data_IF_644555768252
#
_entry.id   IF_644555768252
#
_cell.length_a   1.000
_cell.length_b   1.000
_cell.length_c   1.000
_cell.angle_alpha   90.00
_cell.angle_beta   90.00
_cell.angle_gamma   90.00
#
_symmetry.space_group_name_H-M   'P 1'
#
loop_
_entity.id
_entity.type
_entity.pdbx_description
1 polymer ?
#
# COMPACT_ATOMS: atom_id res chain seq x y z
N UNK A 1 -18.96 -4.44 3.71
CA UNK A 1 -17.52 -4.84 4.50
C UNK A 1 -18.17 -6.04 5.65
N UNK A 2 -17.68 -7.08 5.63
CA UNK A 2 -17.78 -7.72 6.37
C UNK A 2 -17.17 -7.75 7.80
N UNK A 3 -17.46 -7.95 8.98
CA UNK A 3 -16.94 -8.29 10.13
C UNK A 3 -15.31 -8.52 10.40
N UNK A 4 -15.25 -9.90 9.43
CA UNK A 4 -13.82 -10.22 8.89
C UNK A 4 -12.97 -9.23 8.56
N UNK A 5 -13.40 -8.81 7.34
CA UNK A 5 -12.67 -7.91 6.88
C UNK A 5 -12.23 -6.87 7.25
N UNK A 6 -13.20 -6.18 8.73
CA UNK A 6 -12.48 -5.37 9.65
C UNK A 6 -11.73 -5.42 10.19
N UNK A 7 -11.49 -6.86 11.16
CA UNK A 7 -10.57 -7.82 11.79
C UNK A 7 -9.40 -7.45 11.14
N UNK A 8 -8.96 -8.03 10.08
CA UNK A 8 -8.00 -8.02 8.94
C UNK A 8 -7.66 -6.65 9.08
N UNK A 9 -8.43 -5.76 8.51
CA UNK A 9 -8.10 -4.20 8.23
C UNK A 9 -6.90 -3.66 9.56
N UNK A 10 -8.00 -3.95 10.77
CA UNK A 10 -7.57 -3.85 11.83
C UNK A 10 -5.66 -4.52 12.22
N UNK A 11 -6.18 -5.09 12.15
CA UNK A 11 -4.21 -6.94 12.08
C UNK A 11 -3.65 -5.95 10.93
N UNK A 12 -3.16 -5.25 9.62
CA UNK A 12 -2.59 -4.76 9.17
C UNK A 12 -2.51 -3.23 9.54
N UNK A 13 -2.53 -2.50 10.40
CA UNK A 13 -2.48 -1.29 10.78
C UNK A 13 -3.51 -0.41 10.10
N UNK A 14 -4.67 -0.72 10.10
CA UNK A 14 -5.63 0.07 8.83
C UNK A 14 -5.26 -0.33 7.12
N UNK A 15 -4.57 -1.48 6.96
CA UNK A 15 -4.55 -1.89 5.67
C UNK A 15 -2.88 -1.25 5.03
N UNK A 16 -2.18 -0.75 5.89
CA UNK A 16 -0.83 0.02 5.48
C UNK A 16 -0.50 -1.74 5.66
N UNK A 17 0.13 -2.25 6.27
CA UNK A 17 0.93 -3.81 6.16
C UNK A 17 0.30 -5.01 5.12
N UNK A 18 -0.65 -4.08 4.43
CA UNK A 18 -1.08 -5.53 3.38
C UNK A 18 -0.62 -4.63 2.04
N UNK A 19 0.22 -3.65 2.01
CA UNK A 19 0.67 -2.87 1.09
C UNK A 19 -0.29 -2.17 -0.04
N UNK A 20 0.03 -1.16 -0.77
CA UNK A 20 -0.82 -0.34 -1.78
C UNK A 20 -0.22 -0.59 -3.65
N UNK A 21 -1.48 -0.57 -4.05
CA UNK A 21 -1.00 -0.69 -5.57
C UNK A 21 -1.12 1.31 -5.86
N UNK A 22 0.04 1.18 -6.47
CA UNK A 22 -0.16 2.58 -7.62
C UNK A 22 -0.41 2.22 -9.22
N UNK A 23 -1.26 2.89 -9.53
CA UNK A 23 -1.70 2.73 -10.80
C UNK A 23 -1.62 3.90 -11.62
N UNK A 24 -0.61 4.20 -12.71
CA UNK A 24 -1.15 5.60 -13.29
C UNK A 24 -1.41 5.59 -14.67
N UNK A 25 -2.10 6.21 -15.12
CA UNK A 25 -2.91 5.90 -16.59
C UNK A 25 -3.53 4.72 -16.79
N UNK A 26 -3.98 4.62 -15.49
CA UNK A 26 -5.06 3.00 -15.98
C UNK A 26 -3.67 1.88 -15.59
N UNK A 27 -2.63 1.96 -15.80
CA UNK A 27 -2.19 0.60 -15.44
C UNK A 27 -1.41 0.31 -13.83
N UNK A 28 -1.02 -0.42 -13.72
CA UNK A 28 -0.15 -0.93 -12.16
C UNK A 28 0.93 -0.76 -12.60
N UNK A 29 1.45 0.57 -11.96
CA UNK A 29 3.03 0.54 -12.04
C UNK A 29 4.15 0.59 -11.18
N UNK A 30 3.53 0.60 -9.89
CA UNK A 30 4.14 0.03 -8.19
C UNK A 30 3.18 -0.32 -7.05
N UNK A 31 4.33 -0.90 -6.35
CA UNK A 31 4.04 -1.70 -5.39
C UNK A 31 4.54 -0.94 -3.92
N UNK A 32 3.68 -0.25 -2.90
CA UNK A 32 4.27 0.36 -2.07
C UNK A 32 4.02 -0.77 -0.84
N UNK A 33 5.16 -1.72 -0.08
CA UNK A 33 5.22 -2.21 1.07
C UNK A 33 5.84 -2.15 2.04
N UNK A 34 6.30 -2.53 3.45
CA UNK A 34 7.24 -2.89 4.52
C UNK A 34 7.09 -1.19 4.87
N UNK A 35 5.69 -0.62 5.69
CA UNK A 35 5.77 0.44 6.19
C UNK A 35 6.31 0.75 7.18
N UNK A 36 6.93 1.46 7.24
CA UNK A 36 7.65 2.39 8.04
C UNK A 36 7.37 3.79 9.14
N UNK A 37 7.10 3.98 10.31
CA UNK A 37 6.64 5.02 11.05
C UNK A 37 8.01 6.23 10.54
N UNK A 38 7.64 7.26 9.99
CA UNK A 38 8.85 8.23 9.89
C UNK A 38 8.17 9.59 11.09
N UNK A 39 7.66 10.60 10.67
CA UNK A 39 7.20 11.87 11.44
C UNK A 39 5.59 11.79 11.15
N UNK A 40 4.98 12.28 11.97
CA UNK A 40 3.55 13.45 11.69
C UNK A 40 2.99 13.21 10.84
N UNK A 41 2.53 12.11 11.03
CA UNK A 41 1.67 11.22 9.66
C UNK A 41 2.54 10.69 8.44
N UNK A 42 3.60 10.95 8.34
CA UNK A 42 4.13 10.20 7.43
C UNK A 42 4.48 8.96 7.42
N UNK A 43 4.36 8.26 7.04
CA UNK A 43 4.80 6.29 6.81
C UNK A 43 5.57 6.24 5.30
N UNK A 44 6.92 6.09 5.96
CA UNK A 44 7.48 5.61 4.49
C UNK A 44 7.31 4.16 3.63
N UNK A 45 7.65 3.52 2.60
CA UNK A 45 7.48 2.22 1.98
C UNK A 45 8.12 2.03 1.19
N UNK A 46 9.04 0.90 1.18
CA UNK A 46 9.31 0.26 0.30
C UNK A 46 8.98 0.18 -1.59
N UNK A 47 9.17 1.24 -2.07
CA UNK A 47 8.56 1.24 -3.29
C UNK A 47 9.17 0.07 -4.15
N UNK A 48 7.95 -0.94 -4.81
CA UNK A 48 8.71 -1.95 -6.22
C UNK A 48 8.40 -1.83 -7.35
N UNK A 49 8.69 -1.61 -8.13
CA UNK A 49 8.04 -0.98 -9.83
C UNK A 49 7.65 -1.89 -10.40
N UNK A 50 6.49 -2.49 -10.95
CA UNK A 50 5.91 -3.34 -11.73
C UNK A 50 6.34 -2.94 -13.20
N UNK A 51 6.61 -4.20 -13.82
CA UNK A 51 7.40 -4.10 -15.35
C UNK A 51 6.45 -3.52 -15.96
N UNK A 52 6.50 -2.54 -16.70
CA UNK A 52 5.19 -1.77 -17.40
C UNK A 52 5.94 -1.85 -18.96
N UNK A 53 5.66 -2.25 -20.38
CA UNK A 53 5.61 -1.66 -21.60
C UNK A 53 5.57 -0.22 -21.71
N UNK A 54 4.49 0.57 -21.24
CA UNK A 54 4.36 2.00 -21.30
C UNK A 54 4.52 2.78 -20.83
N UNK A 55 4.97 2.75 -19.22
CA UNK A 55 5.14 3.79 -18.51
C UNK A 55 6.65 3.61 -18.00
N UNK A 56 7.52 4.83 -18.61
CA UNK A 56 9.05 5.18 -18.58
C UNK A 56 9.38 5.30 -16.78
N UNK A 57 9.87 4.18 -16.34
CA UNK A 57 9.81 4.43 -15.14
C UNK A 57 10.82 5.11 -14.22
N UNK A 58 11.62 5.87 -15.17
CA UNK A 58 12.91 7.14 -15.07
C UNK A 58 12.21 8.43 -14.46
N UNK A 59 10.70 8.42 -14.60
CA UNK A 59 10.00 9.25 -14.26
C UNK A 59 10.02 9.90 -12.80
N UNK A 60 9.49 8.18 -12.18
CA UNK A 60 9.26 7.83 -11.04
C UNK A 60 10.34 8.40 -9.94
N UNK A 61 11.23 9.14 -10.56
CA UNK A 61 12.54 9.41 -9.48
C UNK A 61 12.42 11.03 -9.51
N UNK A 62 11.51 11.85 -10.25
CA UNK A 62 11.15 12.61 -10.66
C UNK A 62 9.93 13.43 -9.70
N UNK A 63 11.03 14.72 -8.72
CA UNK A 63 9.80 15.42 -7.57
C UNK A 63 8.40 15.79 -9.06
N UNK A 64 8.46 16.19 -9.96
CA UNK A 64 7.42 16.86 -10.13
C UNK A 64 6.43 15.76 -10.84
N UNK A 65 6.63 14.59 -10.95
CA UNK A 65 5.98 13.32 -11.36
C UNK A 65 5.14 12.94 -10.12
N UNK A 66 5.84 13.25 -8.62
CA UNK A 66 4.97 13.07 -7.24
C UNK A 66 4.30 14.39 -7.05
N UNK A 67 4.81 15.36 -7.49
CA UNK A 67 4.40 16.80 -7.00
C UNK A 67 3.15 17.10 -8.27
N UNK A 68 2.83 16.54 -8.97
CA UNK A 68 1.73 16.91 -9.97
C UNK A 68 1.41 15.39 -10.95
N UNK A 69 1.86 14.98 -11.53
CA UNK A 69 1.15 13.56 -12.36
C UNK A 69 0.42 12.69 -11.30
N UNK A 70 1.46 12.03 -10.65
CA UNK A 70 0.85 11.35 -9.74
C UNK A 70 -0.69 11.44 -8.74
N UNK A 71 0.01 12.78 -8.59
CA UNK A 71 -1.60 13.32 -7.88
C UNK A 71 -2.60 13.12 -8.94
N UNK A 72 -2.53 13.89 -9.55
CA UNK A 72 -3.28 14.22 -10.88
C UNK A 72 -3.91 12.54 -11.14
N UNK A 73 -3.34 11.75 -12.03
CA UNK A 73 -3.41 10.39 -12.75
C UNK A 73 -3.11 9.77 -12.38
N UNK A 74 -2.56 9.13 -11.08
CA UNK A 74 -2.43 8.44 -9.87
C UNK A 74 -3.39 7.84 -8.99
N UNK A 75 -4.23 6.64 -9.30
CA UNK A 75 -4.72 6.31 -8.24
C UNK A 75 -4.57 4.68 -7.69
N UNK A 76 -4.61 4.93 -6.16
CA UNK A 76 -3.79 4.17 -5.09
C UNK A 76 -5.11 3.12 -4.67
N UNK A 77 -4.73 1.66 -4.52
CA UNK A 77 -5.47 0.82 -3.78
C UNK A 77 -4.82 -0.18 -3.00
N UNK A 78 -5.44 -0.37 -1.74
CA UNK A 78 -5.22 -1.21 -1.08
C UNK A 78 -5.16 -2.42 -1.96
N UNK A 79 -3.52 -3.44 -1.68
CA UNK A 79 -3.65 -4.55 -2.91
C UNK A 79 -4.14 -5.48 -2.54
N UNK A 80 -4.67 -6.01 -1.10
CA UNK A 80 -5.62 -7.08 -0.89
C UNK A 80 -6.99 -6.62 -0.42
N UNK A 81 -7.58 -5.34 0.02
CA UNK A 81 -8.72 -5.45 0.00
C UNK A 81 -9.33 -4.90 -1.49
N UNK A 82 -8.96 -4.05 -1.74
CA UNK A 82 -9.20 -3.55 -3.18
C UNK A 82 -9.78 -2.34 -3.05
N UNK A 83 -9.48 -1.54 -1.89
CA UNK A 83 -9.92 -0.60 -1.04
C UNK A 83 -9.04 0.62 -1.70
N UNK A 84 -10.07 1.66 -1.73
CA UNK A 84 -8.82 3.47 -2.34
C UNK A 84 -8.76 3.71 -1.04
N UNK A 85 -7.66 4.28 -0.54
CA UNK A 85 -7.46 5.50 0.47
C UNK A 85 -8.03 6.85 0.51
N UNK A 86 -7.97 7.44 1.64
CA UNK A 86 -9.08 8.51 1.29
C UNK A 86 -8.50 9.80 0.78
N UNK A 87 -6.70 9.93 0.98
CA UNK A 87 -6.51 10.96 0.83
C UNK A 87 -4.87 10.77 0.45
N UNK A 88 -4.32 9.61 -0.43
CA UNK A 88 -2.84 9.36 -0.61
C UNK A 88 -2.08 10.93 -0.83
N UNK A 89 -1.09 11.53 0.01
CA UNK A 89 -0.07 11.92 -0.80
C UNK A 89 0.98 11.82 -0.24
N UNK A 90 2.08 12.28 -1.60
CA UNK A 90 3.75 11.94 -1.12
C UNK A 90 4.67 13.30 -0.90
N UNK A 91 5.30 12.82 -0.07
CA UNK A 91 6.13 13.71 0.58
C UNK A 91 7.46 13.86 -0.36
N UNK A 92 8.25 12.59 -0.01
CA UNK A 92 9.76 13.01 -0.17
C UNK A 92 9.32 11.62 -1.45
N UNK A 93 9.97 11.79 -2.97
CA UNK A 93 10.19 10.76 -3.82
C UNK A 93 11.69 9.94 -3.55
N UNK A 94 11.47 9.04 -4.30
CA UNK A 94 12.45 8.31 -4.16
C UNK A 94 13.24 8.68 -5.02
N UNK A 95 14.69 8.78 -4.54
CA UNK A 95 15.70 9.06 -5.43
C UNK A 95 16.79 8.26 -6.14
N UNK A 96 16.31 6.58 -5.78
CA UNK A 96 17.04 5.53 -6.42
C UNK A 96 15.91 4.47 -6.32
N UNK A 97 16.48 3.44 -7.49
CA UNK A 97 15.91 2.22 -7.44
C UNK A 97 16.21 1.52 -5.89
N UNK A 98 14.86 0.95 -5.33
CA UNK A 98 14.78 0.20 -4.34
C UNK A 98 14.84 1.56 -2.67
N UNK A 99 15.01 2.84 -3.36
CA UNK A 99 14.56 3.51 -2.27
C UNK A 99 13.02 3.78 -1.53
N UNK A 100 13.22 4.61 -0.50
CA UNK A 100 11.78 4.57 0.06
C UNK A 100 10.83 5.53 -0.71
N UNK A 101 9.56 5.78 -0.34
CA UNK A 101 8.36 6.84 -0.80
C UNK A 101 8.12 6.80 0.33
N UNK A 102 8.33 8.33 1.03
CA UNK A 102 7.23 8.98 1.79
C UNK A 102 6.23 9.30 1.59
N UNK A 103 5.13 8.80 2.13
CA UNK A 103 3.59 8.71 1.86
C UNK A 103 2.59 8.83 3.41
N UNK A 104 1.70 10.26 3.32
CA UNK A 104 0.58 10.20 3.90
C UNK A 104 -0.62 9.76 3.50
N UNK A 105 -1.70 9.22 4.38
CA UNK A 105 -3.15 9.24 4.10
C UNK A 105 -3.44 7.42 3.60
N UNK A 106 -2.21 6.86 3.28
CA UNK A 106 -1.86 5.37 2.61
C UNK A 106 -2.62 4.76 4.11
N UNK A 107 -4.24 5.01 4.58
CA UNK A 107 -4.73 3.57 5.31
C UNK A 107 -6.27 3.66 4.83
N UNK A 108 -6.83 2.49 5.35
CA UNK A 108 -8.54 2.08 5.13
C UNK A 108 -9.04 3.51 6.21
N UNK A 109 -9.99 4.16 6.07
CA UNK A 109 -10.88 4.92 6.92
C UNK A 109 -12.24 3.91 7.43
N UNK A 110 -11.14 2.90 8.43
CA UNK A 110 -12.31 2.10 8.86
C UNK A 110 -12.97 2.88 10.38
N UNK A 111 -13.97 2.70 10.85
CA UNK A 111 -14.09 3.27 12.84
C UNK A 111 -12.84 2.18 13.28
N UNK A 112 -12.52 3.02 14.17
CA UNK A 112 -11.81 2.08 15.73
C UNK A 112 -12.52 0.84 16.59
N UNK A 113 -11.95 -0.49 16.45
CA UNK A 113 -12.42 -1.51 16.99
C UNK A 113 -13.35 -1.41 18.43
N UNK A 114 -14.67 -1.60 18.71
CA UNK A 114 -15.24 -1.63 19.45
C UNK A 114 -14.76 -2.32 20.79
N UNK A 115 -15.09 -2.51 21.91
CA UNK A 115 -14.43 -3.50 22.74
C UNK A 115 -14.33 -4.76 22.63
N UNK A 116 -15.66 -5.45 21.92
CA UNK A 116 -14.78 -7.21 21.57
C UNK A 116 -14.27 -7.18 19.93
N UNK A 117 -14.50 -6.97 19.57
CA UNK A 117 -13.45 -6.50 18.56
C UNK A 117 -11.84 -6.49 19.06
N UNK A 118 -11.55 -5.43 20.36
CA UNK A 118 -10.16 -5.15 20.68
C UNK A 118 -9.85 -6.37 21.32
N UNK A 119 -11.27 -7.16 22.60
CA UNK A 119 -10.72 -8.50 23.53
C UNK A 119 -10.70 -9.14 22.14
N UNK A 120 -10.43 -9.55 20.84
CA UNK A 120 -10.81 -10.87 19.52
C UNK A 120 -9.12 -10.42 19.08
N UNK A 121 -8.73 -9.52 18.71
CA UNK A 121 -7.52 -9.20 18.23
C UNK A 121 -6.87 -9.05 19.22
N UNK A 122 -6.89 -8.96 21.08
CA UNK A 122 -5.92 -9.03 21.78
C UNK A 122 -5.68 -10.78 21.23
N UNK A 123 -6.64 -11.31 21.92
CA UNK A 123 -6.42 -13.52 21.75
C UNK A 123 -5.56 -13.33 20.43
N UNK A 124 -6.10 -13.29 19.06
CA UNK A 124 -4.88 -13.61 17.76
C UNK A 124 -3.87 -13.20 18.20
N UNK A 125 -3.49 -12.31 18.55
CA UNK A 125 -2.04 -11.18 18.64
C UNK A 125 -0.94 -12.53 19.65
N UNK A 126 -2.11 -12.76 20.91
CA UNK A 126 -1.11 -13.50 21.91
C UNK A 126 -1.05 -15.36 21.71
N UNK A 127 -1.88 -15.83 20.53
CA UNK A 127 -1.93 -16.99 20.32
C UNK A 127 -1.26 -17.33 18.82
N UNK A 128 -0.58 -15.75 18.52
CA UNK A 128 0.16 -16.05 16.73
C UNK A 128 -0.74 -16.03 16.17
N UNK A 129 -1.81 -16.02 16.00
CA UNK A 129 -3.07 -16.11 14.68
C UNK A 129 -3.30 -14.97 13.82
N UNK A 130 -2.74 -13.57 14.22
CA UNK A 130 -2.18 -12.51 13.35
C UNK A 130 -2.46 -12.91 12.05
N UNK A 131 -3.70 -12.36 11.12
CA UNK A 131 -3.63 -12.14 10.00
C UNK A 131 -2.23 -11.90 9.17
N UNK A 132 -1.58 -12.58 8.32
CA UNK A 132 -0.97 -12.51 7.31
C UNK A 132 -1.43 -12.45 5.90
N UNK A 133 -0.98 -11.31 5.29
CA UNK A 133 -1.81 -11.37 4.10
C UNK A 133 -1.13 -13.20 3.28
N UNK A 134 -1.95 -13.97 3.00
CA UNK A 134 -1.66 -14.48 1.67
C UNK A 134 -0.20 -14.28 1.01
N UNK A 135 0.73 -15.19 0.86
CA UNK A 135 1.49 -14.70 -0.32
C UNK A 135 0.65 -13.89 -1.58
N UNK A 136 0.90 -12.97 -1.97
CA UNK A 136 0.46 -12.27 -3.19
C UNK A 136 -0.26 -13.55 -4.28
N UNK A 137 -0.73 -13.85 -4.82
CA UNK A 137 -1.05 -14.81 -6.18
C UNK A 137 -0.20 -14.17 -6.92
N UNK A 138 1.01 -14.89 -7.21
CA UNK A 138 2.13 -14.04 -8.02
C UNK A 138 1.86 -13.29 -9.10
N UNK A 139 1.72 -12.02 -9.04
CA UNK A 139 1.84 -10.89 -9.89
C UNK A 139 2.33 -11.99 -11.03
N UNK A 140 2.27 -13.04 -11.87
CA UNK A 140 2.84 -13.54 -12.81
C UNK A 140 3.33 -12.71 -13.64
N UNK A 141 4.77 -12.48 -13.37
CA UNK A 141 5.59 -11.83 -14.28
C UNK A 141 5.41 -13.00 -15.79
N UNK A 142 4.36 -12.55 -16.35
CA UNK A 142 4.76 -13.22 -17.52
C UNK A 142 6.34 -12.92 -18.87
N UNK A 143 6.83 -13.31 -17.75
CA UNK A 143 8.40 -13.88 -18.25
C UNK A 143 8.37 -15.42 -18.57
N UNK A 144 7.71 -15.86 -18.83
CA UNK A 144 7.62 -17.21 -19.73
C UNK A 144 6.81 -17.16 -20.81
N UNK A 145 7.57 -16.66 -22.37
CA UNK A 145 7.85 -17.35 -23.59
C UNK A 145 6.74 -17.55 -24.31
N UNK A 146 6.79 -16.37 -24.99
CA UNK A 146 6.90 -16.75 -26.65
C UNK A 146 6.95 -15.45 -27.30
#
# INVERSE_FOLDING_TARGET
MKFLDKLHIWETNYGRDAGWLMSYRGEAVALLTDPQWEDMFWISYRLTYLPNKTVNTQQFYRDDFWNHEACHDGTWQNAYFNLAPTHPLAGRPPQRPGDRISMRGLYLNIPAPGFLARQILRYRTHRGLTWRPPPRPDVRWEHESS
#
